data_IF_993495175491
#
_entry.id   IF_993495175491
#
_cell.length_a   1.000
_cell.length_b   1.000
_cell.length_c   1.000
_cell.angle_alpha   90.00
_cell.angle_beta   90.00
_cell.angle_gamma   90.00
#
_symmetry.space_group_name_H-M   'P 1'
#
loop_
_entity.id
_entity.type
_entity.pdbx_description
1 polymer ?
#
# COMPACT_ATOMS: atom_id res chain seq x y z
N UNK A 1 21.82 4.68 -3.93
CA UNK A 1 20.39 3.77 -4.18
C UNK A 1 20.11 3.26 -5.41
N UNK A 2 20.02 2.30 -5.86
CA UNK A 2 19.58 1.82 -6.96
C UNK A 2 17.98 1.86 -7.18
N UNK A 3 18.03 2.91 -8.39
CA UNK A 3 16.48 2.86 -8.86
C UNK A 3 15.87 1.80 -9.25
N UNK A 4 14.62 1.52 -9.49
CA UNK A 4 13.49 0.61 -10.02
C UNK A 4 14.46 1.12 -11.43
N UNK A 5 14.26 -0.31 -12.35
CA UNK A 5 14.61 -0.03 -14.22
C UNK A 5 13.61 -0.60 -14.76
N UNK A 6 13.36 0.86 -15.76
CA UNK A 6 11.86 0.30 -16.60
C UNK A 6 12.88 0.48 -18.32
N UNK A 7 12.02 0.00 -19.31
CA UNK A 7 12.73 0.71 -20.46
C UNK A 7 12.19 2.04 -20.53
N UNK A 8 12.80 2.55 -21.30
CA UNK A 8 13.06 3.73 -21.98
C UNK A 8 13.47 4.02 -23.64
N UNK A 9 13.01 5.25 -24.18
CA UNK A 9 13.37 5.29 -25.53
C UNK A 9 14.62 6.11 -25.64
N UNK A 10 15.23 5.45 -26.53
CA UNK A 10 17.10 6.11 -26.92
C UNK A 10 17.13 5.99 -28.28
N UNK A 11 18.27 7.11 -28.83
CA UNK A 11 18.68 6.91 -30.46
C UNK A 11 19.30 5.35 -30.30
N UNK A 12 18.66 5.03 -31.99
CA UNK A 12 19.07 4.13 -32.30
C UNK A 12 20.47 3.46 -31.70
N UNK A 13 21.34 2.26 -31.50
CA UNK A 13 22.42 1.92 -31.35
C UNK A 13 23.45 2.20 -29.98
N UNK A 14 22.27 3.16 -29.23
CA UNK A 14 22.74 4.01 -28.28
C UNK A 14 21.74 3.38 -26.82
N UNK A 15 22.26 2.92 -25.88
CA UNK A 15 22.27 2.52 -24.50
C UNK A 15 22.48 3.78 -23.70
N UNK A 16 20.85 4.11 -22.84
CA UNK A 16 20.87 4.98 -21.99
C UNK A 16 21.54 4.65 -20.72
N UNK A 17 22.74 5.49 -19.94
CA UNK A 17 23.64 5.27 -18.73
C UNK A 17 23.12 6.10 -18.03
N UNK A 18 22.46 5.11 -16.77
CA UNK A 18 22.30 5.60 -15.68
C UNK A 18 23.17 5.83 -14.42
N UNK A 19 23.82 7.03 -14.37
CA UNK A 19 25.11 6.95 -13.20
C UNK A 19 24.35 6.48 -11.90
N UNK A 20 24.60 5.83 -11.06
CA UNK A 20 23.73 6.04 -9.34
C UNK A 20 25.20 6.29 -8.55
N UNK A 21 25.48 7.23 -7.80
CA UNK A 21 26.56 7.52 -6.77
C UNK A 21 26.03 6.38 -5.78
N UNK A 22 26.95 5.17 -5.72
CA UNK A 22 27.24 4.07 -4.75
C UNK A 22 26.19 3.52 -3.68
N UNK A 23 26.45 2.90 -2.73
CA UNK A 23 25.67 1.86 -1.98
C UNK A 23 25.17 2.96 -0.39
N UNK A 24 23.99 3.32 -0.94
CA UNK A 24 23.29 4.43 0.21
C UNK A 24 21.95 3.63 0.98
N UNK A 25 22.76 2.92 2.67
CA UNK A 25 21.61 1.93 3.01
C UNK A 25 20.40 2.38 3.53
N UNK A 26 19.88 3.42 3.01
CA UNK A 26 19.01 4.54 3.58
C UNK A 26 18.11 3.72 2.78
N UNK A 27 16.79 3.92 3.04
CA UNK A 27 15.15 3.30 2.54
C UNK A 27 14.36 3.83 2.68
N UNK A 28 13.12 3.47 2.36
CA UNK A 28 12.04 4.49 2.37
C UNK A 28 10.69 3.30 2.54
N UNK A 29 10.14 2.98 3.33
CA UNK A 29 8.89 1.98 3.33
C UNK A 29 7.55 2.53 3.19
N UNK A 30 7.09 2.24 2.25
CA UNK A 30 5.65 2.92 2.64
C UNK A 30 4.64 1.54 2.51
N UNK A 31 3.17 2.32 3.33
CA UNK A 31 2.16 1.53 3.37
C UNK A 31 1.17 2.65 2.85
N UNK A 32 0.21 2.13 2.24
CA UNK A 32 -1.04 2.36 1.47
C UNK A 32 -2.17 1.63 1.81
N UNK A 33 -3.66 2.40 1.63
CA UNK A 33 -4.49 1.66 1.27
C UNK A 33 -5.27 2.60 0.26
N UNK A 34 -5.66 1.68 -0.68
CA UNK A 34 -6.63 1.92 -2.45
C UNK A 34 -8.12 1.74 -1.70
N UNK A 35 -8.92 2.61 -0.78
CA UNK A 35 -9.98 2.70 -0.28
C UNK A 35 -10.78 3.04 -1.87
N UNK A 36 -12.01 2.49 -1.74
CA UNK A 36 -13.05 2.33 -2.57
C UNK A 36 -14.64 2.14 -1.97
N UNK A 37 -15.22 2.74 -2.03
CA UNK A 37 -16.56 3.62 -1.29
C UNK A 37 -17.76 3.57 -2.99
N UNK A 38 -19.03 2.46 -3.01
CA UNK A 38 -19.65 2.68 -4.00
C UNK A 38 -20.57 4.03 -4.73
N UNK A 39 -20.31 4.78 -5.38
CA UNK A 39 -21.13 6.19 -5.81
C UNK A 39 -19.87 6.68 -5.58
N UNK A 40 -18.92 6.50 -4.98
CA UNK A 40 -18.22 7.73 -4.61
C UNK A 40 -16.35 7.65 -5.55
N UNK A 41 -15.30 8.42 -5.55
CA UNK A 41 -14.31 8.09 -6.12
C UNK A 41 -13.74 7.61 -5.14
N UNK A 42 -12.96 6.61 -5.61
CA UNK A 42 -11.40 6.23 -5.12
C UNK A 42 -10.78 6.87 -4.45
N UNK A 43 -10.10 6.49 -3.29
CA UNK A 43 -8.86 7.19 -2.63
C UNK A 43 -7.83 6.46 -2.35
N UNK A 44 -6.24 7.51 -2.36
CA UNK A 44 -5.06 6.47 -2.14
C UNK A 44 -4.94 6.84 -0.67
N UNK A 45 -4.82 6.53 0.10
CA UNK A 45 -4.86 6.49 1.57
C UNK A 45 -3.00 6.42 1.92
N UNK A 46 -1.86 6.65 1.98
CA UNK A 46 -0.45 6.29 2.32
C UNK A 46 -0.10 7.08 3.48
N UNK A 47 1.28 6.36 4.05
CA UNK A 47 2.59 6.80 5.03
C UNK A 47 3.46 6.38 4.61
N UNK A 48 4.32 7.38 4.28
CA UNK A 48 5.79 6.83 3.96
C UNK A 48 6.85 6.74 5.41
N UNK A 49 7.50 5.86 5.48
CA UNK A 49 8.36 5.94 6.46
C UNK A 49 10.01 6.38 6.21
N UNK A 50 10.92 6.94 6.60
CA UNK A 50 12.32 6.89 6.72
C UNK A 50 12.73 6.11 7.80
N UNK A 51 13.58 5.56 7.02
CA UNK A 51 14.40 4.82 8.09
C UNK A 51 15.79 5.54 8.26
N UNK A 52 15.50 5.83 9.61
CA UNK A 52 16.70 6.76 10.15
C UNK A 52 17.86 5.40 10.67
N UNK A 53 19.59 5.93 10.39
CA UNK A 53 20.64 5.13 10.38
C UNK A 53 21.04 4.77 11.92
N UNK A 54 20.25 5.27 13.12
CA UNK A 54 20.77 5.23 14.14
C UNK A 54 20.54 4.00 15.02
N UNK A 55 21.11 3.57 16.05
CA UNK A 55 20.99 2.15 16.93
C UNK A 55 19.84 2.43 17.34
N UNK A 56 18.59 1.24 17.54
CA UNK A 56 17.78 1.14 18.05
C UNK A 56 16.32 1.92 17.12
N UNK A 57 16.66 2.96 16.37
CA UNK A 57 15.57 3.20 15.01
C UNK A 57 14.78 2.23 14.70
N UNK A 58 12.92 2.33 14.63
CA UNK A 58 12.21 0.87 13.98
C UNK A 58 12.50 0.92 12.90
N UNK A 59 13.17 -0.34 12.41
CA UNK A 59 13.41 -0.48 10.96
C UNK A 59 11.75 -1.06 10.36
N UNK A 60 11.04 -1.12 10.70
CA UNK A 60 9.61 -1.29 9.53
C UNK A 60 8.40 -0.69 10.61
N UNK A 61 7.14 -1.00 10.07
CA UNK A 61 5.94 -0.46 10.65
C UNK A 61 5.77 -1.32 11.51
N UNK A 62 4.80 -0.76 12.29
CA UNK A 62 3.95 -1.65 13.34
C UNK A 62 2.70 -1.81 13.18
N UNK A 63 1.70 -2.53 14.04
CA UNK A 63 0.63 -2.66 13.77
C UNK A 63 -0.02 -1.26 13.89
N UNK A 64 0.26 -0.52 15.21
CA UNK A 64 -0.23 0.92 15.54
C UNK A 64 -0.35 1.86 14.21
N UNK A 65 1.05 1.57 13.20
CA UNK A 65 0.91 2.31 12.00
C UNK A 65 -0.18 2.37 10.88
N UNK A 66 -0.47 0.36 10.68
CA UNK A 66 -1.62 0.40 10.01
C UNK A 66 -3.09 0.63 11.30
N UNK A 67 -3.11 0.31 12.02
CA UNK A 67 -3.92 0.92 12.63
C UNK A 67 -4.34 2.38 12.36
N UNK A 68 -3.53 3.64 12.34
CA UNK A 68 -3.82 4.59 12.07
C UNK A 68 -4.17 5.32 10.68
N UNK A 69 -3.63 4.24 10.02
CA UNK A 69 -4.17 4.57 8.47
C UNK A 69 -5.42 3.80 8.24
N UNK A 70 -5.91 2.71 8.83
CA UNK A 70 -7.47 2.09 8.98
C UNK A 70 -8.53 3.47 9.34
N UNK A 71 -7.90 4.02 10.67
CA UNK A 71 -8.52 4.95 11.46
C UNK A 71 -9.21 6.40 10.41
N UNK A 72 -7.96 6.62 9.76
CA UNK A 72 -7.77 8.39 8.46
C UNK A 72 -8.48 7.29 7.55
N UNK A 73 -8.39 6.16 6.98
CA UNK A 73 -9.34 5.94 5.99
C UNK A 73 -11.10 5.55 6.73
N UNK A 74 -11.51 5.40 8.21
CA UNK A 74 -12.60 5.08 8.61
C UNK A 74 -13.22 6.99 8.20
N UNK A 75 -12.46 7.29 8.96
CA UNK A 75 -12.88 9.19 9.15
C UNK A 75 -12.87 9.74 7.64
N UNK A 76 -11.98 9.47 6.44
CA UNK A 76 -12.53 9.94 5.51
C UNK A 76 -13.45 9.39 4.52
N UNK A 77 -13.56 8.26 4.80
CA UNK A 77 -15.46 7.80 3.97
C UNK A 77 -16.00 7.98 4.84
N UNK A 78 -16.01 8.41 6.27
CA UNK A 78 -17.61 8.62 6.95
C UNK A 78 -18.60 7.15 6.78
N UNK A 79 -17.74 6.07 6.24
CA UNK A 79 -18.20 4.71 6.91
C UNK A 79 -17.57 3.86 7.29
N UNK A 80 -18.39 2.29 8.18
CA UNK A 80 -17.44 1.80 8.06
C UNK A 80 -16.83 0.61 7.51
N UNK A 81 -15.77 0.18 7.67
CA UNK A 81 -14.71 -0.63 6.63
C UNK A 81 -14.16 -2.03 6.74
N UNK A 82 -14.37 -1.99 5.65
CA UNK A 82 -13.94 -3.91 5.30
C UNK A 82 -12.25 -3.43 4.74
N UNK A 83 -11.54 -4.03 5.84
CA UNK A 83 -10.17 -4.17 5.62
C UNK A 83 -9.37 -5.29 5.04
N UNK A 84 -9.01 -4.83 3.59
CA UNK A 84 -8.82 -6.48 3.23
C UNK A 84 -6.79 -6.36 2.94
N UNK A 85 -6.25 -7.49 3.51
CA UNK A 85 -4.68 -7.02 3.36
C UNK A 85 -4.35 -8.61 3.05
N UNK A 86 -3.33 -8.28 2.68
CA UNK A 86 -2.35 -9.61 2.70
C UNK A 86 -1.42 -10.39 4.43
N UNK A 87 -1.30 -11.40 3.96
CA UNK A 87 -0.75 -12.04 5.23
C UNK A 87 0.62 -11.84 5.96
N UNK A 88 0.99 -10.65 5.93
CA UNK A 88 2.05 -9.79 6.13
C UNK A 88 2.07 -10.12 8.17
N UNK A 89 2.97 -10.75 8.59
CA UNK A 89 2.99 -10.74 10.02
C UNK A 89 2.59 -9.63 10.91
N UNK A 90 3.65 -8.32 10.66
CA UNK A 90 2.17 -7.10 11.64
C UNK A 90 1.09 -6.97 11.18
N UNK A 91 0.42 -7.73 10.23
CA UNK A 91 -1.04 -7.71 10.02
C UNK A 91 -1.51 -8.55 10.79
N UNK A 92 -0.57 -9.83 10.80
CA UNK A 92 -1.48 -10.76 12.18
C UNK A 92 -1.21 -10.09 13.42
N UNK A 93 -1.02 -9.17 13.68
CA UNK A 93 -0.29 -8.81 15.05
C UNK A 93 -1.68 -9.13 16.16
N UNK A 94 -1.54 -9.85 17.33
CA UNK A 94 -2.31 -9.85 18.40
C UNK A 94 -3.41 -8.14 18.47
N UNK A 95 -2.63 -7.14 18.81
CA UNK A 95 -2.81 -5.74 18.90
C UNK A 95 -3.94 -5.35 17.68
N UNK A 96 -3.69 -5.82 16.85
CA UNK A 96 -4.59 -5.27 15.88
C UNK A 96 -5.59 -6.17 15.43
N UNK A 97 -5.67 -7.65 15.69
CA UNK A 97 -6.78 -8.45 15.89
C UNK A 97 -7.68 -7.51 16.99
N UNK A 98 -6.87 -7.66 18.32
CA UNK A 98 -8.15 -7.00 19.59
C UNK A 98 -8.85 -5.71 18.99
N UNK A 99 -8.10 -4.69 18.60
CA UNK A 99 -8.17 -3.48 17.90
C UNK A 99 -9.63 -3.61 16.83
N UNK A 100 -9.25 -4.54 16.26
CA UNK A 100 -10.32 -4.50 15.61
C UNK A 100 -11.92 -5.18 16.17
N UNK A 101 -11.54 -6.30 17.20
CA UNK A 101 -12.64 -6.76 18.24
C UNK A 101 -13.49 -5.77 18.76
N UNK A 102 -12.94 -4.51 19.11
CA UNK A 102 -13.12 -3.88 19.94
C UNK A 102 -13.64 -2.47 19.16
N UNK A 103 -14.04 -2.76 17.87
CA UNK A 103 -14.33 -1.56 17.36
C UNK A 103 -15.60 -2.23 16.21
N UNK A 104 -17.13 -1.94 15.95
CA UNK A 104 -17.89 -2.72 14.97
C UNK A 104 -17.91 -1.72 13.67
N UNK A 105 -17.24 -0.58 13.56
CA UNK A 105 -16.83 -0.11 12.36
C UNK A 105 -15.52 -0.77 11.55
N UNK A 106 -14.87 -1.68 11.68
CA UNK A 106 -13.62 -2.28 11.22
C UNK A 106 -13.83 -3.92 11.30
N UNK A 107 -13.82 -4.27 10.17
CA UNK A 107 -14.21 -6.12 9.74
C UNK A 107 -12.50 -6.17 8.60
N UNK A 108 -12.08 -7.40 8.90
CA UNK A 108 -10.92 -7.62 8.90
C UNK A 108 -11.06 -8.65 7.72
N UNK A 109 -10.70 -8.53 6.32
CA UNK A 109 -10.28 -9.97 5.33
C UNK A 109 -8.45 -10.46 5.18
N UNK A 110 -8.63 -11.42 5.30
CA UNK A 110 -7.46 -11.58 4.59
C UNK A 110 -6.90 -12.46 3.36
N UNK A 111 -6.30 -11.85 2.28
CA UNK A 111 -6.43 -12.07 1.08
C UNK A 111 -5.47 -14.15 1.14
N UNK A 112 -5.55 -14.53 0.83
CA UNK A 112 -5.02 -16.24 0.13
C UNK A 112 -3.49 -15.73 0.46
N UNK A 113 -2.89 -16.99 0.63
CA UNK A 113 -1.31 -16.62 0.55
C UNK A 113 -1.04 -16.61 -0.81
N UNK A 114 -0.18 -15.81 -0.96
CA UNK A 114 0.41 -15.95 -2.64
C UNK A 114 -0.12 -15.25 -3.48
N UNK A 115 -1.36 -14.14 -3.12
CA UNK A 115 -1.91 -13.98 -4.00
C UNK A 115 -2.15 -12.02 -4.28
N UNK A 116 -0.73 -11.66 -4.79
CA UNK A 116 -0.49 -10.39 -4.74
C UNK A 116 -1.24 -9.11 -5.58
N UNK A 117 -1.55 -10.82 -7.11
CA UNK A 117 -2.42 -10.02 -7.82
C UNK A 117 -3.94 -9.46 -7.36
N UNK A 118 -4.68 -10.07 -6.25
CA UNK A 118 -5.94 -9.96 -5.56
C UNK A 118 -5.54 -8.15 -5.01
N UNK A 119 -4.49 -7.84 -4.65
CA UNK A 119 -4.03 -6.79 -4.06
C UNK A 119 -4.06 -5.55 -5.12
N UNK A 120 -4.92 -4.67 -4.97
CA UNK A 120 -4.75 -3.25 -5.78
C UNK A 120 -3.65 -2.49 -5.73
N UNK A 121 -3.17 -2.68 -4.35
CA UNK A 121 -2.21 -1.57 -3.94
C UNK A 121 -0.80 -1.95 -4.41
N UNK A 122 -0.38 -3.65 -5.15
CA UNK A 122 0.29 -3.74 -5.62
C UNK A 122 0.48 -3.37 -7.36
N UNK A 123 -0.02 -2.59 -7.98
CA UNK A 123 -0.67 -1.81 -8.89
C UNK A 123 -0.14 -0.67 -8.90
N UNK A 124 -0.20 -0.17 -7.54
CA UNK A 124 -0.21 1.28 -7.19
C UNK A 124 1.21 1.50 -7.23
N UNK A 125 1.95 0.34 -6.28
CA UNK A 125 3.51 0.12 -6.63
C UNK A 125 4.37 -0.13 -8.11
N UNK A 126 3.46 -1.09 -8.67
CA UNK A 126 3.93 -1.25 -10.52
C UNK A 126 4.08 0.79 -10.80
N UNK A 127 2.91 1.05 -11.03
CA UNK A 127 2.78 2.32 -11.23
C UNK A 127 4.29 3.64 -10.69
N UNK A 128 4.46 3.36 -9.46
CA UNK A 128 5.61 4.43 -8.99
C UNK A 128 6.49 3.64 -9.56
N UNK A 129 7.01 2.37 -9.36
CA UNK A 129 8.04 1.54 -10.27
C UNK A 129 8.65 2.35 -11.46
N UNK A 130 7.32 2.01 -12.63
CA UNK A 130 7.69 1.90 -13.58
C UNK A 130 7.48 3.86 -14.18
N UNK A 131 7.18 4.71 -13.61
CA UNK A 131 7.15 6.06 -13.51
C UNK A 131 7.76 6.77 -13.31
N UNK A 132 7.61 7.22 -11.62
CA UNK A 132 8.46 8.42 -11.82
C UNK A 132 9.10 8.28 -10.72
N UNK A 133 9.68 7.15 -10.37
CA UNK A 133 11.57 6.78 -9.89
C UNK A 133 11.76 5.74 -10.35
N UNK A 134 11.47 5.23 -11.92
CA UNK A 134 12.13 4.50 -12.98
C UNK A 134 13.21 5.16 -12.92
N UNK A 135 14.47 4.88 -13.52
CA UNK A 135 15.55 5.45 -14.15
C UNK A 135 16.09 6.25 -13.60
N UNK A 136 15.71 7.30 -12.37
CA UNK A 136 16.37 7.73 -11.66
C UNK A 136 17.34 7.88 -10.77
N UNK A 137 18.56 8.61 -11.12
CA UNK A 137 19.69 8.45 -10.11
C UNK A 137 19.32 9.64 -9.01
N UNK A 138 19.25 9.02 -7.95
CA UNK A 138 19.21 9.80 -6.59
C UNK A 138 19.61 10.31 -5.75
N UNK A 139 20.27 11.66 -6.03
CA UNK A 139 21.45 12.20 -5.34
C UNK A 139 21.18 12.17 -4.36
N UNK A 140 20.25 12.23 -3.38
CA UNK A 140 20.47 12.16 -2.29
C UNK A 140 19.06 11.50 -1.27
N UNK A 141 18.81 11.12 0.22
CA UNK A 141 17.33 10.65 0.53
C UNK A 141 16.54 11.61 0.17
N UNK A 142 16.78 13.34 0.25
CA UNK A 142 15.60 14.14 -0.03
C UNK A 142 15.25 14.14 -1.17
N UNK A 143 16.09 13.89 -2.39
CA UNK A 143 15.41 14.16 -3.77
C UNK A 143 14.39 12.93 -3.93
N UNK A 144 14.93 11.99 -3.38
CA UNK A 144 13.86 10.47 -3.91
C UNK A 144 12.76 10.76 -2.45
N UNK A 145 12.31 11.24 -1.31
CA UNK A 145 11.13 11.71 -0.85
C UNK A 145 10.91 12.95 -1.57
N UNK A 146 10.88 13.68 -2.00
CA UNK A 146 10.32 15.16 -3.08
C UNK A 146 9.66 14.16 -4.13
N UNK A 147 10.56 13.48 -4.87
CA UNK A 147 9.72 12.56 -5.82
C UNK A 147 9.00 11.21 -5.43
N UNK A 148 8.92 10.53 -4.53
CA UNK A 148 7.92 9.74 -3.87
C UNK A 148 6.56 10.43 -3.71
N UNK A 149 6.94 11.15 -2.49
CA UNK A 149 5.33 12.39 -2.11
C UNK A 149 4.98 12.71 -3.67
N UNK A 150 5.78 13.12 -4.49
CA UNK A 150 4.78 13.77 -5.45
C UNK A 150 4.20 12.88 -6.04
N UNK A 151 4.93 11.57 -6.46
CA UNK A 151 4.44 10.52 -7.41
C UNK A 151 3.47 10.20 -6.51
N UNK A 152 3.20 9.66 -5.35
CA UNK A 152 2.26 9.52 -5.01
C UNK A 152 1.14 10.54 -4.43
N UNK A 153 1.09 11.88 -4.54
CA UNK A 153 0.06 12.96 -4.70
C UNK A 153 -0.55 12.72 -5.83
N UNK A 154 0.30 13.00 -6.94
CA UNK A 154 -0.25 12.37 -8.26
C UNK A 154 -1.28 11.36 -8.70
N UNK A 155 -0.51 10.34 -8.24
CA UNK A 155 -1.62 9.13 -8.13
C UNK A 155 -2.90 9.20 -7.29
N UNK A 156 -2.95 9.85 -6.19
CA UNK A 156 -4.31 10.43 -5.06
C UNK A 156 -5.09 11.13 -5.71
N UNK A 157 -4.86 11.86 -6.65
CA UNK A 157 -5.31 12.70 -7.09
C UNK A 157 -6.61 12.51 -8.90
N UNK A 158 -5.77 10.72 -9.09
CA UNK A 158 -6.43 10.52 -10.37
C UNK A 158 -6.73 8.78 -9.86
N UNK A 159 -8.44 9.29 -9.88
CA UNK A 159 -9.24 8.21 -9.12
C UNK A 159 -9.14 7.12 -10.50
N UNK A 160 -8.70 7.31 -11.71
CA UNK A 160 -8.94 6.50 -13.33
C UNK A 160 -7.50 5.48 -12.71
N UNK A 161 -6.32 5.88 -12.55
CA UNK A 161 -5.26 5.20 -11.99
C UNK A 161 -5.38 4.02 -11.26
N UNK A 162 -6.13 4.74 -9.53
CA UNK A 162 -6.73 4.18 -8.61
C UNK A 162 -7.74 2.79 -8.61
N UNK A 163 -8.65 2.94 -9.56
CA UNK A 163 -9.78 1.91 -9.96
C UNK A 163 -9.35 1.36 -10.88
N UNK A 164 -7.78 1.41 -12.10
CA UNK A 164 -7.31 0.89 -12.81
C UNK A 164 -6.61 -0.06 -12.04
N UNK A 165 -6.09 0.19 -11.09
CA UNK A 165 -5.43 -0.86 -10.13
C UNK A 165 -6.67 -1.96 -9.71
N UNK A 166 -7.59 -1.63 -9.14
CA UNK A 166 -8.83 -2.52 -8.87
C UNK A 166 -9.14 -3.71 -10.09
N UNK A 167 -9.47 -3.10 -10.95
CA UNK A 167 -9.77 -3.77 -12.43
C UNK A 167 -9.02 -4.83 -12.98
N UNK A 168 -7.58 -4.29 -12.53
CA UNK A 168 -6.25 -4.99 -12.40
C UNK A 168 -6.29 -6.27 -11.85
N UNK A 169 -7.08 -6.43 -10.69
CA UNK A 169 -7.47 -7.81 -9.96
C UNK A 169 -8.08 -8.63 -9.79
N UNK A 170 -9.39 -8.17 -11.38
CA UNK A 170 -10.26 -8.71 -11.60
C UNK A 170 -11.39 -8.49 -10.80
N UNK A 171 -11.03 -7.90 -9.82
CA UNK A 171 -12.61 -7.47 -8.37
C UNK A 171 -13.29 -6.38 -9.20
N UNK A 172 -14.05 -6.66 -8.77
CA UNK A 172 -15.49 -5.61 -9.00
C UNK A 172 -16.68 -4.59 -7.75
N UNK A 173 -16.61 -3.27 -7.52
CA UNK A 173 -17.12 -3.54 -6.43
C UNK A 173 -18.56 -2.08 -6.73
N UNK A 174 -19.46 -3.30 -6.49
CA UNK A 174 -20.97 -3.62 -7.00
C UNK A 174 -21.80 -2.75 -6.09
N UNK A 175 -22.47 -1.40 -6.04
CA UNK A 175 -23.20 -0.60 -4.52
C UNK A 175 -24.13 -1.52 -4.47
N UNK A 176 -24.71 -2.45 -4.73
CA UNK A 176 -25.54 -3.59 -3.70
C UNK A 176 -25.10 -4.74 -2.72
N UNK A 177 -23.99 -4.30 -2.27
CA UNK A 177 -23.61 -5.02 -1.02
C UNK A 177 -24.51 -4.02 0.16
N UNK A 178 -25.94 -4.30 0.23
CA UNK A 178 -26.75 -4.17 1.25
C UNK A 178 -26.07 -4.82 2.30
N UNK A 179 -25.38 -4.14 3.39
CA UNK A 179 -25.54 -5.73 4.38
C UNK A 179 -25.44 -6.79 4.53
N UNK A 180 -24.29 -7.05 4.16
CA UNK A 180 -24.02 -8.56 4.85
C UNK A 180 -24.48 -8.42 6.88
N UNK A 181 -25.86 -8.45 6.38
CA UNK A 181 -26.19 -9.06 8.16
C UNK A 181 -25.09 -10.07 8.80
N UNK A 182 -24.82 -9.40 9.80
CA UNK A 182 -24.11 -10.30 10.68
C UNK A 182 -24.16 -11.77 10.63
N UNK A 183 -23.30 -12.31 9.87
CA UNK A 183 -23.57 -13.70 9.76
C UNK A 183 -22.02 -14.15 10.41
N UNK A 184 -22.37 -14.46 11.56
CA UNK A 184 -21.19 -14.84 12.57
C UNK A 184 -21.04 -15.68 11.97
N UNK A 185 -19.79 -15.71 10.93
CA UNK A 185 -19.20 -17.09 10.54
C UNK A 185 -17.99 -16.82 11.55
N UNK A 186 -17.85 -18.01 12.03
CA UNK A 186 -16.78 -18.16 13.33
C UNK A 186 -15.41 -17.76 12.54
N UNK A 187 -15.09 -17.10 12.69
CA UNK A 187 -13.20 -16.80 12.36
C UNK A 187 -12.48 -17.91 13.33
N UNK A 188 -12.36 -19.17 12.48
CA UNK A 188 -12.11 -20.33 13.34
C UNK A 188 -10.30 -20.11 12.60
N UNK A 189 -9.32 -19.23 13.67
CA UNK A 189 -8.23 -18.86 13.27
C UNK A 189 -7.88 -20.44 13.33
N UNK A 190 -6.44 -20.84 12.65
CA UNK A 190 -5.89 -22.27 12.82
C UNK A 190 -4.50 -21.36 14.38
N UNK A 191 -4.94 -22.82 15.07
CA UNK A 191 -3.70 -22.30 16.09
C UNK A 191 -2.54 -22.27 15.97
N UNK A 192 -1.40 -21.50 16.48
CA UNK A 192 -0.53 -21.01 16.04
C UNK A 192 0.49 -22.37 16.76
N UNK A 193 0.74 -23.01 15.66
CA UNK A 193 1.52 -24.21 16.09
C UNK A 193 3.09 -23.21 16.76
N UNK A 194 3.63 -23.80 18.04
CA UNK A 194 4.54 -23.95 19.16
C UNK A 194 5.78 -23.76 18.11
#
# INVERSE_FOLDING_TARGET
MTPPHARTWSRRGRYPVVRVRGRSRRRISIAALACYKPGERPRLIYRPRFHLPWKGARKSFAWTDYRDLAVRAHLQLGAPIVLVWDNLNTHRSAGMRQYAADHDWLTIFQLPSHAPDLNPVEGIWSLLRRGALANVAFTDPDHLTRTLRRALSQIQHRPDLIDGCLTETGLTITPNLTLIQKASVPVNWPPVRA
#
